data_IF_453603119096
#
_entry.id   IF_453603119096
#
_cell.length_a   1.000
_cell.length_b   1.000
_cell.length_c   1.000
_cell.angle_alpha   90.00
_cell.angle_beta   90.00
_cell.angle_gamma   90.00
#
_symmetry.space_group_name_H-M   'P 1'
#
loop_
_entity.id
_entity.type
_entity.pdbx_description
1 polymer ?
#
# COMPACT_ATOMS: atom_id res chain seq x y z
N UNK A 1 -18.94 -50.90 -30.10
CA UNK A 1 -18.41 -50.31 -30.04
C UNK A 1 -18.68 -49.47 -28.51
N UNK A 2 -17.81 -49.73 -27.26
CA UNK A 2 -17.92 -48.68 -26.00
C UNK A 2 -17.23 -47.82 -26.12
N UNK A 3 -17.96 -46.31 -26.34
CA UNK A 3 -17.04 -45.16 -25.60
C UNK A 3 -16.68 -45.08 -24.37
N UNK A 4 -15.56 -44.75 -24.16
CA UNK A 4 -14.66 -44.49 -23.32
C UNK A 4 -14.52 -43.00 -23.43
N UNK A 5 -15.36 -42.51 -21.96
CA UNK A 5 -15.53 -41.07 -21.83
C UNK A 5 -14.49 -40.94 -21.06
N UNK A 6 -13.69 -39.77 -21.66
CA UNK A 6 -12.20 -39.20 -21.49
C UNK A 6 -12.98 -38.29 -20.35
N UNK A 7 -12.64 -38.73 -18.90
CA UNK A 7 -12.71 -37.60 -17.65
C UNK A 7 -11.40 -36.71 -17.80
N UNK A 8 -11.61 -35.66 -17.93
CA UNK A 8 -10.90 -34.02 -18.17
C UNK A 8 -10.54 -33.96 -16.90
N UNK A 9 -9.62 -34.30 -16.25
CA UNK A 9 -9.30 -33.75 -14.59
C UNK A 9 -8.74 -32.65 -15.02
N UNK A 10 -9.60 -31.82 -14.53
CA UNK A 10 -9.48 -30.39 -14.20
C UNK A 10 -7.69 -30.29 -13.29
N UNK A 11 -7.15 -29.94 -13.68
CA UNK A 11 -5.62 -29.46 -12.29
C UNK A 11 -6.19 -28.44 -12.01
N UNK A 12 -6.28 -28.67 -10.96
CA UNK A 12 -6.72 -27.44 -9.65
C UNK A 12 -5.32 -27.09 -9.66
N UNK A 13 -4.67 -25.72 -10.15
CA UNK A 13 -3.04 -25.19 -9.33
C UNK A 13 -4.02 -25.03 -7.94
N UNK A 14 -3.02 -26.19 -7.09
CA UNK A 14 -3.49 -25.92 -5.93
C UNK A 14 -2.33 -24.37 -5.96
N UNK A 15 -3.09 -23.27 -5.80
CA UNK A 15 -1.87 -22.11 -5.33
C UNK A 15 -1.81 -22.49 -3.85
N UNK A 16 -0.83 -22.87 -3.75
CA UNK A 16 -0.01 -22.56 -2.37
C UNK A 16 -0.37 -21.51 -1.34
N UNK A 17 -0.79 -21.82 -0.29
CA UNK A 17 -0.99 -20.72 0.62
C UNK A 17 0.08 -19.59 0.61
N UNK A 18 0.11 -17.99 0.92
CA UNK A 18 1.04 -17.31 0.56
C UNK A 18 0.74 -16.87 2.24
N UNK A 19 1.58 -16.30 2.99
CA UNK A 19 1.91 -15.45 3.94
C UNK A 19 2.11 -14.09 3.61
N UNK A 20 0.76 -13.05 3.93
CA UNK A 20 0.82 -11.82 3.54
C UNK A 20 0.48 -10.98 4.89
N UNK A 21 1.55 -10.10 5.18
CA UNK A 21 1.34 -9.03 5.98
C UNK A 21 0.74 -7.78 5.07
N UNK A 22 -0.77 -7.69 6.14
CA UNK A 22 -1.31 -6.67 5.43
C UNK A 22 -1.25 -5.47 6.53
N UNK A 23 -0.68 -4.28 5.89
CA UNK A 23 -0.96 -2.79 6.61
C UNK A 23 -1.81 -2.13 6.32
N UNK A 24 -1.83 -0.61 7.25
CA UNK A 24 -2.42 0.41 5.95
C UNK A 24 -2.13 1.62 7.13
N UNK A 25 -2.53 3.01 6.61
CA UNK A 25 -2.34 4.11 7.16
C UNK A 25 -3.82 4.67 7.97
N UNK A 26 -5.32 4.10 7.14
CA UNK A 26 -6.24 4.89 7.19
C UNK A 26 -6.23 4.17 8.91
N UNK A 27 -6.14 3.66 9.32
CA UNK A 27 -6.62 2.56 10.69
C UNK A 27 -6.56 0.91 10.70
N UNK A 28 -6.15 0.32 11.73
CA UNK A 28 -6.97 -1.46 11.57
C UNK A 28 -8.36 -1.29 12.01
N UNK A 29 -9.09 -0.49 11.83
CA UNK A 29 -10.67 -0.58 12.00
C UNK A 29 -11.13 -0.02 10.70
N UNK A 30 -10.47 0.65 9.70
CA UNK A 30 -11.05 0.82 8.83
C UNK A 30 -11.71 -0.45 7.44
N UNK A 31 -12.88 0.42 7.45
CA UNK A 31 -13.66 -0.78 6.39
C UNK A 31 -12.85 -1.07 5.34
N UNK A 32 -11.82 -0.39 4.45
CA UNK A 32 -11.35 -0.94 3.46
C UNK A 32 -10.09 -1.95 3.69
N UNK A 33 -9.19 -1.84 4.46
CA UNK A 33 -8.21 -2.79 5.47
C UNK A 33 -9.16 -3.78 5.72
N UNK A 34 -10.07 -4.05 5.98
CA UNK A 34 -10.60 -4.96 6.73
C UNK A 34 -11.51 -6.16 5.52
N UNK A 35 -12.07 -5.21 4.71
CA UNK A 35 -12.57 -5.84 3.18
C UNK A 35 -11.98 -6.56 2.55
N UNK A 36 -10.46 -6.10 2.30
CA UNK A 36 -8.98 -6.41 2.04
C UNK A 36 -8.56 -7.52 2.60
N UNK A 37 -8.33 -7.81 4.03
CA UNK A 37 -8.53 -8.86 5.11
C UNK A 37 -9.17 -10.02 4.73
N UNK A 38 -10.41 -9.62 4.85
CA UNK A 38 -11.37 -10.57 4.63
C UNK A 38 -11.17 -11.24 2.98
N UNK A 39 -10.86 -10.77 1.86
CA UNK A 39 -11.15 -11.16 0.51
C UNK A 39 -9.77 -12.44 0.40
N UNK A 40 -8.48 -10.93 1.31
CA UNK A 40 -7.20 -12.13 1.16
C UNK A 40 -7.17 -13.39 1.28
N UNK A 41 -7.46 -13.33 2.84
CA UNK A 41 -8.46 -14.40 3.75
C UNK A 41 -9.36 -15.60 3.02
N UNK A 42 -10.01 -14.91 2.36
CA UNK A 42 -11.34 -15.74 1.29
C UNK A 42 -10.59 -16.41 0.32
N UNK A 43 -9.19 -16.22 -0.47
CA UNK A 43 -8.61 -16.28 -1.58
C UNK A 43 -7.32 -17.69 -1.26
N UNK A 44 -7.66 -17.72 0.11
CA UNK A 44 -6.68 -18.91 0.73
C UNK A 44 -5.66 -18.36 1.05
N UNK A 45 -4.98 -17.22 1.28
CA UNK A 45 -4.07 -16.83 1.45
C UNK A 45 -3.96 -16.70 3.36
N UNK A 46 -2.96 -17.08 4.17
CA UNK A 46 -2.79 -16.23 5.17
C UNK A 46 -1.73 -15.17 5.93
N UNK A 47 -3.21 -14.63 6.22
CA UNK A 47 -3.11 -12.77 6.03
C UNK A 47 -2.88 -12.55 7.86
N UNK A 48 -1.78 -11.62 7.80
CA UNK A 48 -1.47 -10.96 9.12
C UNK A 48 -1.59 -9.51 8.76
N UNK A 49 -2.84 -8.95 9.65
CA UNK A 49 -3.21 -7.40 9.40
C UNK A 49 -2.67 -7.13 10.84
N UNK A 50 -1.77 -6.04 10.79
CA UNK A 50 -1.18 -4.97 11.78
C UNK A 50 -1.30 -3.32 11.05
N UNK A 51 -2.15 -2.86 11.56
CA UNK A 51 -2.35 -0.87 11.65
C UNK A 51 -2.30 -0.45 12.65
N UNK A 52 -2.34 1.07 11.98
CA UNK A 52 -2.56 1.94 13.13
C UNK A 52 -3.60 2.08 13.99
N UNK A 53 -3.83 2.48 15.08
CA UNK A 53 -5.00 3.04 15.56
C UNK A 53 -6.10 4.35 15.20
N UNK A 54 -5.22 5.20 14.85
CA UNK A 54 -5.63 6.45 13.91
C UNK A 54 -5.38 5.94 12.33
N UNK A 55 -5.95 7.20 12.16
CA UNK A 55 -5.18 8.16 10.35
C UNK A 55 -4.56 8.39 10.66
N UNK A 56 -3.19 7.94 9.76
CA UNK A 56 -1.77 8.52 10.07
C UNK A 56 -1.50 8.86 8.16
N UNK A 57 -1.99 9.42 7.44
CA UNK A 57 -2.23 9.78 5.99
C UNK A 57 -1.19 11.31 6.36
N UNK A 58 0.04 11.22 5.54
CA UNK A 58 1.01 12.22 5.61
C UNK A 58 2.07 11.69 6.78
N UNK A 59 2.07 10.13 6.83
CA UNK A 59 3.21 9.99 8.09
C UNK A 59 4.20 9.07 7.39
N UNK A 60 4.28 9.19 5.81
CA UNK A 60 5.12 8.54 5.27
C UNK A 60 6.96 8.30 5.75
N UNK A 61 7.39 9.44 6.12
CA UNK A 61 8.59 9.43 6.65
C UNK A 61 8.49 9.57 7.88
N UNK A 62 7.66 9.14 9.16
CA UNK A 62 7.73 9.38 10.25
C UNK A 62 7.76 7.93 10.74
N UNK A 63 8.33 8.15 12.30
CA UNK A 63 8.73 7.06 12.93
C UNK A 63 8.83 6.86 13.75
N UNK A 64 7.59 6.70 14.67
CA UNK A 64 7.05 6.61 16.52
C UNK A 64 6.68 5.72 16.79
N UNK A 65 6.46 5.04 17.89
CA UNK A 65 5.84 3.79 18.91
C UNK A 65 5.13 4.58 19.80
N UNK A 66 4.61 3.84 20.97
CA UNK A 66 3.26 4.60 21.74
C UNK A 66 4.36 4.59 22.99
N UNK A 67 4.34 5.49 23.62
CA UNK A 67 5.44 5.93 25.28
C UNK A 67 4.62 5.32 26.25
N UNK A 68 3.22 4.69 26.37
CA UNK A 68 2.58 4.34 27.52
C UNK A 68 2.17 2.79 26.72
N UNK A 69 1.86 2.07 28.05
CA UNK A 69 1.21 0.73 27.79
C UNK A 69 -0.78 0.83 27.70
N UNK A 70 -1.04 1.41 27.41
CA UNK A 70 -2.40 1.80 27.50
C UNK A 70 -2.84 3.30 26.59
N UNK A 71 -3.56 3.88 26.08
CA UNK A 71 -4.27 4.41 25.42
C UNK A 71 -4.59 5.55 26.09
N UNK A 72 -4.22 7.25 25.38
CA UNK A 72 -4.55 8.62 26.51
C UNK A 72 -5.70 8.85 26.21
N UNK A 73 -6.43 8.40 24.49
CA UNK A 73 -7.62 8.58 24.25
C UNK A 73 -8.27 7.47 23.46
N UNK A 74 -9.86 7.84 23.49
CA UNK A 74 -10.35 6.58 22.92
C UNK A 74 -9.67 6.67 20.83
N UNK A 75 -9.76 5.44 20.45
CA UNK A 75 -9.36 5.38 18.73
C UNK A 75 -10.42 6.15 18.06
N UNK A 76 -9.96 6.63 16.63
CA UNK A 76 -10.50 6.84 15.22
C UNK A 76 -11.94 6.71 15.40
N UNK A 77 -12.21 5.41 15.52
CA UNK A 77 -13.96 4.85 15.32
C UNK A 77 -14.74 4.90 16.97
N UNK A 78 -13.52 5.13 18.64
CA UNK A 78 -14.27 4.87 19.53
C UNK A 78 -14.15 3.20 19.80
N UNK A 79 -13.42 2.38 19.16
CA UNK A 79 -13.33 1.23 19.26
C UNK A 79 -13.03 0.27 19.98
N UNK A 80 -11.69 1.20 20.40
CA UNK A 80 -10.89 1.31 21.75
C UNK A 80 -11.13 2.39 21.80
N UNK A 81 -10.38 2.16 23.95
CA UNK A 81 -11.17 3.28 24.46
C UNK A 81 -10.31 3.69 25.28
N UNK A 82 -10.31 4.97 25.45
CA UNK A 82 -9.18 5.56 26.77
C UNK A 82 -8.77 4.35 27.91
N UNK A 83 -7.20 4.05 27.93
CA UNK A 83 -6.82 2.61 29.00
C UNK A 83 -7.11 1.54 28.67
N UNK A 84 -7.87 1.80 27.64
CA UNK A 84 -7.39 -0.21 26.47
C UNK A 84 -5.75 0.13 26.59
N UNK A 85 -5.12 -1.28 26.24
CA UNK A 85 -3.76 -1.55 25.76
C UNK A 85 -3.78 -0.79 24.27
N UNK A 86 -2.24 0.04 24.44
CA UNK A 86 -1.82 0.93 23.07
C UNK A 86 -1.53 -0.15 21.78
N UNK A 87 -1.50 -2.22 21.81
CA UNK A 87 -1.26 -2.35 20.90
C UNK A 87 -1.82 -4.13 21.37
N UNK A 88 -2.74 -4.92 20.93
CA UNK A 88 -3.29 -5.55 21.24
C UNK A 88 -3.99 -6.66 19.26
N UNK A 89 -4.88 -7.44 19.59
CA UNK A 89 -5.54 -8.26 18.86
C UNK A 89 -6.74 -8.15 18.59
N UNK A 90 -7.74 -8.12 17.94
CA UNK A 90 -9.24 -8.72 17.62
C UNK A 90 -9.80 -9.84 18.80
N UNK A 91 -10.69 -9.70 19.18
CA UNK A 91 -10.98 -10.70 20.41
C UNK A 91 -11.21 -11.58 19.62
N UNK A 92 -11.63 -11.76 18.29
CA UNK A 92 -12.01 -13.61 17.64
C UNK A 92 -11.00 -13.76 16.66
N UNK A 93 -10.14 -12.79 16.73
CA UNK A 93 -9.14 -13.22 15.34
C UNK A 93 -8.05 -12.96 16.18
N UNK A 94 -6.99 -13.51 16.02
CA UNK A 94 -5.36 -13.22 16.48
C UNK A 94 -4.99 -12.86 15.15
N UNK A 95 -5.14 -12.85 14.26
CA UNK A 95 -4.84 -12.72 12.97
C UNK A 95 -4.69 -10.65 12.55
N UNK A 96 -5.57 -10.35 13.28
CA UNK A 96 -5.65 -9.10 13.07
C UNK A 96 -5.57 -7.78 14.47
N UNK A 97 -4.25 -7.56 14.23
CA UNK A 97 -3.54 -6.60 15.52
C UNK A 97 -3.72 -4.89 14.53
N UNK A 98 -3.91 -3.94 16.06
CA UNK A 98 -3.47 -2.94 16.27
C UNK A 98 -2.33 -2.52 16.95
N UNK A 99 -1.33 -1.43 16.52
CA UNK A 99 -0.69 -0.65 17.35
C UNK A 99 -0.58 0.84 17.25
N UNK A 100 -0.26 1.58 18.60
CA UNK A 100 -0.29 2.88 18.41
C UNK A 100 1.36 3.73 18.25
N UNK A 101 1.34 3.93 16.53
CA UNK A 101 2.04 3.86 15.98
C UNK A 101 2.20 4.08 14.85
N UNK A 102 2.94 4.78 14.14
CA UNK A 102 3.08 4.76 12.22
C UNK A 102 2.93 3.81 11.71
N UNK A 103 2.97 3.58 10.36
CA UNK A 103 2.61 2.54 9.70
C UNK A 103 3.72 2.29 9.03
N UNK A 104 4.72 2.62 9.22
CA UNK A 104 5.84 2.50 9.47
C UNK A 104 6.34 1.49 10.48
N UNK A 105 6.04 1.99 11.82
CA UNK A 105 6.36 1.00 12.97
C UNK A 105 5.24 0.34 13.02
N UNK A 106 4.23 0.20 12.67
CA UNK A 106 3.40 -1.32 12.46
C UNK A 106 4.16 -1.96 11.84
N UNK A 107 4.93 -1.99 10.88
CA UNK A 107 5.98 -3.17 10.11
C UNK A 107 6.92 -3.44 11.00
N UNK A 108 7.69 -3.03 11.95
CA UNK A 108 8.69 -2.76 12.44
C UNK A 108 7.83 -3.91 13.57
N UNK A 109 6.58 -3.31 14.39
CA UNK A 109 6.32 -4.34 15.02
C UNK A 109 5.59 -5.45 14.74
N UNK A 110 5.15 -5.81 13.19
CA UNK A 110 5.22 -7.03 12.79
C UNK A 110 5.95 -7.68 12.92
N UNK A 111 7.33 -7.52 12.04
CA UNK A 111 8.23 -8.41 12.27
C UNK A 111 9.29 -8.58 13.69
N UNK A 112 9.76 -7.62 14.46
CA UNK A 112 10.60 -7.54 15.77
C UNK A 112 9.78 -8.23 16.43
N UNK A 113 8.67 -8.11 16.79
CA UNK A 113 8.21 -8.83 18.27
C UNK A 113 6.74 -9.66 17.28
N UNK A 114 5.97 -9.26 17.05
CA UNK A 114 4.59 -9.93 16.97
C UNK A 114 4.84 -11.38 16.19
N UNK A 115 5.24 -11.45 15.17
CA UNK A 115 5.58 -13.00 14.23
C UNK A 115 6.43 -13.66 14.90
N UNK A 116 7.44 -13.09 15.50
CA UNK A 116 8.46 -14.21 16.09
C UNK A 116 7.86 -14.57 17.54
N UNK A 117 7.01 -14.06 17.64
CA UNK A 117 6.69 -14.23 19.09
C UNK A 117 5.09 -15.08 19.19
N UNK A 118 4.46 -15.13 18.11
CA UNK A 118 2.75 -15.62 18.07
C UNK A 118 2.92 -16.29 17.18
N UNK A 119 3.47 -16.22 16.05
CA UNK A 119 3.62 -16.77 14.62
C UNK A 119 4.84 -17.30 14.62
N UNK A 120 5.20 -18.55 15.31
CA UNK A 120 6.48 -19.25 15.04
C UNK A 120 6.71 -19.55 13.76
N UNK A 121 7.57 -19.80 13.22
CA UNK A 121 7.96 -20.05 11.77
C UNK A 121 7.53 -19.65 10.76
N UNK A 122 6.68 -18.42 10.70
CA UNK A 122 5.95 -17.97 9.52
C UNK A 122 7.07 -16.84 9.19
N UNK A 123 6.93 -16.86 7.63
CA UNK A 123 7.56 -16.44 6.57
C UNK A 123 6.77 -15.44 6.33
N UNK A 124 7.07 -14.72 5.86
CA UNK A 124 6.17 -13.40 4.93
C UNK A 124 6.63 -13.49 3.35
N UNK A 125 5.51 -13.53 2.45
CA UNK A 125 5.85 -13.61 1.01
C UNK A 125 6.05 -12.27 0.58
N UNK A 126 4.79 -11.62 1.02
CA UNK A 126 4.57 -10.35 0.72
C UNK A 126 4.29 -9.79 1.65
N UNK A 127 4.48 -8.16 1.98
CA UNK A 127 3.62 -6.90 2.32
C UNK A 127 2.67 -6.21 1.72
N UNK A 128 1.54 -5.81 1.59
CA UNK A 128 0.06 -5.58 1.13
C UNK A 128 0.01 -4.16 1.88
N UNK A 129 -0.29 -2.77 1.49
CA UNK A 129 -0.74 -1.85 2.23
C UNK A 129 -1.67 -0.89 1.63
N UNK A 130 -2.82 -0.92 2.62
CA UNK A 130 -4.30 -0.44 2.13
C UNK A 130 -5.21 -1.36 1.73
N UNK A 131 -6.26 -0.90 1.00
CA UNK A 131 -6.37 0.29 0.10
C UNK A 131 -6.64 1.55 1.00
N UNK A 132 -5.85 2.32 1.02
CA UNK A 132 -5.49 3.42 1.24
C UNK A 132 -6.73 4.10 0.83
N UNK A 133 -7.13 5.28 1.71
CA UNK A 133 -8.79 6.27 1.14
C UNK A 133 -7.75 7.51 0.49
N UNK A 134 -7.99 7.92 -1.03
CA UNK A 134 -7.40 9.14 -1.79
C UNK A 134 -6.42 8.50 -2.54
N UNK A 135 -5.57 8.34 -3.55
CA UNK A 135 -4.62 8.36 -4.17
C UNK A 135 -3.09 8.40 -3.52
N UNK A 136 -2.00 8.05 -3.63
CA UNK A 136 -0.71 7.95 -3.42
C UNK A 136 -0.21 8.69 -4.78
N UNK A 137 -0.33 9.10 -5.32
CA UNK A 137 0.52 9.13 -7.12
C UNK A 137 1.69 10.22 -7.09
N UNK A 138 2.49 10.06 -7.76
CA UNK A 138 3.32 10.50 -7.73
C UNK A 138 4.44 10.84 -6.71
N UNK A 139 3.83 12.88 -6.06
CA UNK A 139 4.69 13.23 -5.43
C UNK A 139 4.34 13.10 -4.07
N UNK A 140 3.58 12.48 -3.49
CA UNK A 140 2.81 12.16 -2.43
C UNK A 140 3.40 10.78 -2.09
N UNK A 141 4.18 9.96 -2.41
CA UNK A 141 4.86 9.09 -2.34
C UNK A 141 5.52 9.31 -1.02
N UNK A 142 6.66 9.95 -0.69
CA UNK A 142 7.21 10.29 0.39
C UNK A 142 6.66 10.58 2.02
N UNK A 143 5.58 11.39 1.69
CA UNK A 143 4.78 11.67 2.67
C UNK A 143 3.46 10.64 2.86
N UNK A 144 3.17 9.57 1.85
CA UNK A 144 1.91 8.54 1.72
C UNK A 144 2.74 7.66 3.16
N UNK A 145 1.72 7.32 4.27
CA UNK A 145 1.88 6.62 5.13
C UNK A 145 1.94 5.10 4.52
N UNK A 146 0.88 4.78 3.90
CA UNK A 146 0.37 3.51 3.14
C UNK A 146 2.30 2.94 2.20
N UNK A 147 3.10 3.83 1.62
CA UNK A 147 4.04 3.54 1.22
C UNK A 147 5.13 3.40 2.32
N UNK A 148 4.92 4.42 3.43
CA UNK A 148 5.75 4.11 4.52
C UNK A 148 5.63 2.95 5.45
N UNK A 149 4.94 2.32 4.67
CA UNK A 149 5.07 0.79 5.17
C UNK A 149 5.71 -0.17 4.68
N UNK A 150 5.46 -0.17 2.83
CA UNK A 150 5.59 -0.69 2.03
C UNK A 150 7.46 -0.23 2.09
N UNK A 151 7.45 0.86 2.05
CA UNK A 151 8.96 1.42 2.02
C UNK A 151 9.72 0.31 3.40
N UNK A 152 9.52 0.49 4.21
CA UNK A 152 10.12 -0.30 5.44
C UNK A 152 10.18 -2.02 5.27
N UNK A 153 9.17 -2.49 4.61
CA UNK A 153 9.07 -3.68 4.36
C UNK A 153 9.97 -4.16 3.38
N UNK A 154 10.29 -3.13 2.22
CA UNK A 154 11.39 -3.43 1.08
C UNK A 154 12.53 -3.13 1.23
N UNK A 155 12.93 -2.34 2.50
CA UNK A 155 14.39 -2.00 3.20
C UNK A 155 14.61 -3.02 4.19
N UNK A 156 13.32 -4.41 4.65
CA UNK A 156 13.99 -5.19 5.48
C UNK A 156 14.07 -6.20 4.40
N UNK A 157 13.80 -6.29 3.18
CA UNK A 157 14.14 -7.18 2.30
C UNK A 157 12.91 -8.02 1.63
N UNK A 158 11.82 -7.86 2.31
CA UNK A 158 10.82 -8.35 1.89
C UNK A 158 9.68 -7.22 0.49
N UNK A 159 9.33 -8.23 0.02
CA UNK A 159 8.30 -7.47 -1.03
C UNK A 159 7.21 -6.57 -0.81
N UNK A 160 7.19 -5.59 -1.66
CA UNK A 160 5.67 -5.03 -0.90
C UNK A 160 5.33 -4.21 -1.89
N UNK A 161 3.56 -4.08 -1.75
CA UNK A 161 2.84 -3.06 -2.95
C UNK A 161 1.79 -2.50 -1.76
N UNK A 162 1.83 -1.20 -2.20
CA UNK A 162 0.73 -0.04 -1.93
C UNK A 162 -0.65 -0.04 -2.95
N UNK A 163 -1.71 0.13 -2.33
CA UNK A 163 -2.70 0.29 -2.79
C UNK A 163 -3.53 1.36 -2.75
N UNK A 164 -4.00 1.99 -2.98
CA UNK A 164 -4.74 3.29 -3.29
C UNK A 164 -5.71 3.21 -3.91
N UNK A 165 -7.54 3.71 -3.24
CA UNK A 165 -8.22 4.13 -3.87
C UNK A 165 -9.10 5.49 -3.45
N UNK A 166 -9.61 6.23 -5.01
CA UNK A 166 -9.89 7.11 -5.27
C UNK A 166 -11.20 7.54 -4.49
N UNK A 167 -11.71 7.01 -3.00
CA UNK A 167 -12.16 7.59 -1.65
C UNK A 167 -11.47 7.94 -0.98
N UNK A 168 -12.74 9.13 -0.60
CA UNK A 168 -11.94 9.82 0.75
C UNK A 168 -12.74 10.16 2.12
N UNK A 169 -13.98 8.84 1.56
CA UNK A 169 -14.62 8.29 3.38
C UNK A 169 -14.11 7.17 3.97
N UNK A 170 -13.28 7.34 4.42
CA UNK A 170 -12.57 6.29 5.69
C UNK A 170 -14.09 6.28 6.80
N UNK A 171 -14.56 4.95 7.10
CA UNK A 171 -15.66 4.22 7.87
C UNK A 171 -15.42 3.14 8.43
N UNK A 172 -16.02 3.08 9.55
CA UNK A 172 -15.87 2.00 10.53
C UNK A 172 -15.97 0.71 9.90
N UNK A 173 -15.46 -0.06 10.12
CA UNK A 173 -16.03 -1.46 9.70
C UNK A 173 -16.86 -2.36 9.99
N UNK A 174 -17.41 -2.39 11.16
CA UNK A 174 -18.71 -3.00 11.63
C UNK A 174 -20.13 -1.96 11.09
N UNK A 175 -19.85 -0.74 10.63
CA UNK A 175 -21.18 0.06 10.28
C UNK A 175 -21.18 -0.24 8.72
N UNK A 176 -20.03 -0.68 7.78
CA UNK A 176 -20.15 -0.59 6.49
C UNK A 176 -19.51 -1.72 5.56
N UNK A 177 -19.15 -2.33 6.55
CA UNK A 177 -18.30 -4.01 5.67
C UNK A 177 -19.65 -4.49 5.45
N UNK A 178 -20.11 -4.87 4.18
CA UNK A 178 -21.18 -5.61 3.84
C UNK A 178 -20.59 -6.37 2.69
N UNK A 179 -21.34 -7.37 2.23
CA UNK A 179 -21.21 -8.58 0.67
C UNK A 179 -21.86 -7.84 -0.44
N UNK A 180 -22.16 -6.31 -0.23
CA UNK A 180 -22.85 -5.81 -1.72
C UNK A 180 -21.37 -5.83 -2.83
N UNK A 181 -21.34 -6.85 -3.61
CA UNK A 181 -19.96 -6.52 -4.46
C UNK A 181 -19.88 -5.17 -4.79
N UNK A 182 -20.89 -4.15 -5.30
CA UNK A 182 -21.02 -2.84 -5.60
C UNK A 182 -20.19 -1.67 -4.84
N UNK A 183 -20.53 -2.21 -3.54
CA UNK A 183 -19.73 -0.89 -2.38
C UNK A 183 -18.41 -1.29 -2.72
N UNK A 184 -17.43 0.34 -2.89
CA UNK A 184 -16.29 0.49 -3.37
C UNK A 184 -15.34 -0.13 -2.79
N UNK A 185 -15.40 -0.37 -1.49
CA UNK A 185 -14.53 -1.03 -0.21
C UNK A 185 -14.29 -2.41 -1.09
N UNK A 186 -15.40 -3.22 -1.48
CA UNK A 186 -15.34 -4.64 -1.87
C UNK A 186 -15.25 -4.24 -2.92
N UNK A 187 -15.26 -3.38 -4.65
CA UNK A 187 -14.66 -3.50 -5.32
C UNK A 187 -12.93 -3.51 -5.41
N UNK A 188 -12.35 -2.76 -4.43
CA UNK A 188 -11.09 -2.28 -4.42
C UNK A 188 -10.66 -3.17 -3.79
N UNK A 189 -11.13 -4.19 -2.66
CA UNK A 189 -10.42 -5.74 -2.11
C UNK A 189 -10.35 -6.36 -3.14
N UNK A 190 -10.97 -7.19 -3.97
CA UNK A 190 -11.02 -7.59 -5.48
C UNK A 190 -10.20 -7.55 -6.10
N UNK A 191 -9.76 -6.11 -6.47
CA UNK A 191 -8.60 -5.71 -7.23
C UNK A 191 -7.69 -6.10 -6.67
N UNK A 192 -7.40 -5.64 -5.44
CA UNK A 192 -6.12 -6.19 -4.35
C UNK A 192 -6.15 -7.52 -4.81
N UNK A 193 -6.94 -8.38 -4.78
CA UNK A 193 -6.62 -9.74 -4.63
C UNK A 193 -6.47 -10.53 -6.07
N UNK A 194 -7.48 -10.22 -7.17
CA UNK A 194 -6.52 -10.07 -8.39
C UNK A 194 -5.43 -10.03 -8.76
N UNK A 195 -4.84 -8.68 -8.48
CA UNK A 195 -3.58 -8.30 -8.68
C UNK A 195 -2.53 -9.01 -7.97
N UNK A 196 -2.58 -9.18 -6.67
CA UNK A 196 -1.68 -10.53 -5.52
C UNK A 196 -2.20 -11.58 -6.28
N UNK A 197 -3.40 -12.42 -6.55
CA UNK A 197 -3.23 -13.79 -6.86
C UNK A 197 -2.54 -13.76 -8.72
N UNK A 198 -2.71 -12.77 -9.50
CA UNK A 198 -1.73 -13.15 -10.65
C UNK A 198 -0.07 -12.68 -10.56
N UNK A 199 0.14 -11.52 -9.46
CA UNK A 199 1.45 -11.67 -9.00
C UNK A 199 2.06 -12.82 -8.73
N UNK A 200 1.48 -13.80 -7.67
CA UNK A 200 1.87 -14.96 -7.07
C UNK A 200 1.93 -16.21 -8.24
N UNK A 201 0.80 -16.20 -8.75
CA UNK A 201 0.93 -17.11 -10.19
C UNK A 201 1.76 -17.22 -10.95
N UNK A 202 2.18 -15.39 -11.56
CA UNK A 202 2.77 -14.95 -12.41
C UNK A 202 4.77 -15.20 -11.61
N UNK A 203 4.84 -15.71 -10.34
CA UNK A 203 6.64 -15.66 -9.65
C UNK A 203 7.15 -17.26 -10.38
N UNK A 204 6.49 -18.24 -10.96
CA UNK A 204 6.77 -19.37 -11.60
C UNK A 204 8.09 -19.91 -10.30
N UNK A 205 8.86 -20.29 -10.87
CA UNK A 205 10.45 -20.79 -10.40
C UNK A 205 11.13 -19.63 -9.45
N UNK A 206 10.77 -18.56 -9.36
CA UNK A 206 11.59 -17.32 -9.06
C UNK A 206 11.93 -17.42 -7.73
N UNK A 207 13.04 -17.61 -7.14
CA UNK A 207 13.17 -17.19 -5.55
C UNK A 207 12.62 -16.64 -5.14
N UNK A 208 12.03 -14.77 -5.50
CA UNK A 208 11.93 -14.27 -5.31
C UNK A 208 10.62 -13.23 -6.14
N UNK A 209 9.55 -12.76 -5.14
CA UNK A 209 7.91 -12.37 -5.89
C UNK A 209 8.60 -11.33 -6.93
N UNK A 210 9.40 -10.27 -6.33
CA UNK A 210 9.91 -9.10 -6.69
C UNK A 210 11.78 -8.56 -6.84
N UNK A 211 11.79 -7.93 -7.83
CA UNK A 211 13.34 -7.61 -7.39
C UNK A 211 13.99 -7.08 -6.22
N UNK A 212 14.50 -7.26 -5.65
CA UNK A 212 15.18 -6.61 -4.05
C UNK A 212 15.36 -5.43 -4.76
N UNK A 213 14.81 -4.40 -3.21
CA UNK A 213 14.58 -2.85 -3.55
C UNK A 213 13.83 -2.56 -4.33
N UNK A 214 12.63 -3.40 -4.87
CA UNK A 214 11.75 -2.89 -5.58
C UNK A 214 10.49 -2.89 -4.95
N UNK A 215 9.23 -2.12 -4.53
CA UNK A 215 7.75 -2.06 -4.45
C UNK A 215 7.13 -1.86 -5.86
N UNK A 216 5.72 -2.10 -5.49
CA UNK A 216 4.61 -1.24 -6.41
C UNK A 216 3.72 -0.21 -5.72
N UNK A 217 3.36 0.88 -6.49
CA UNK A 217 2.59 1.53 -6.55
C UNK A 217 1.56 1.16 -7.21
N UNK A 218 0.21 1.17 -6.82
CA UNK A 218 -1.21 1.09 -7.60
C UNK A 218 -2.42 2.03 -6.87
N UNK A 219 -2.62 2.42 -7.91
CA UNK A 219 -3.49 4.24 -7.84
C UNK A 219 -4.92 3.95 -8.07
N UNK A 220 -6.41 2.85 -8.06
CA UNK A 220 -7.05 2.69 -8.24
C UNK A 220 -8.41 4.05 -8.07
N UNK A 221 -8.99 4.17 -9.69
CA UNK A 221 -9.42 5.28 -9.50
C UNK A 221 -10.91 5.05 -9.28
N UNK A 222 -12.01 6.16 -8.47
CA UNK A 222 -12.93 6.18 -8.27
C UNK A 222 -14.00 5.31 -9.04
N UNK A 223 -14.21 4.29 -7.88
CA UNK A 223 -15.29 3.32 -8.79
C UNK A 223 -16.70 3.73 -7.49
N UNK A 224 -17.53 3.20 -8.56
CA UNK A 224 -19.15 3.40 -8.58
C UNK A 224 -20.29 2.59 -9.43
N UNK A 225 -20.70 1.91 -8.65
CA UNK A 225 -22.17 1.40 -9.82
C UNK A 225 -23.04 2.24 -10.11
N UNK A 226 -22.73 4.01 -10.73
CA UNK A 226 -23.73 4.98 -10.53
C UNK A 226 -23.35 5.45 -11.77
N UNK A 227 -24.26 6.00 -12.55
CA UNK A 227 -24.27 6.43 -14.36
C UNK A 227 -23.06 7.83 -14.34
N UNK A 228 -22.14 8.41 -13.50
CA UNK A 228 -21.30 9.02 -13.34
C UNK A 228 -20.19 9.14 -13.38
N UNK A 229 -19.76 7.65 -12.77
CA UNK A 229 -18.30 7.24 -12.50
C UNK A 229 -18.44 5.64 -13.37
N UNK A 230 -19.64 5.08 -13.09
CA UNK A 230 -19.81 3.83 -14.24
C UNK A 230 -18.52 2.95 -14.22
N UNK A 231 -17.45 3.31 -13.13
CA UNK A 231 -16.77 2.03 -13.22
C UNK A 231 -16.56 1.35 -11.87
N UNK A 232 -16.68 -0.55 -11.97
CA UNK A 232 -17.03 -1.45 -10.93
C UNK A 232 -16.12 -2.13 -11.56
N UNK A 233 -15.13 -2.60 -12.47
CA UNK A 233 -14.06 -3.05 -12.87
C UNK A 233 -12.85 -2.59 -13.39
N UNK A 234 -12.40 -2.07 -12.35
CA UNK A 234 -11.10 -0.97 -13.10
C UNK A 234 -9.90 -1.88 -13.61
N UNK A 235 -9.24 -1.45 -14.94
CA UNK A 235 -7.93 -2.41 -15.60
C UNK A 235 -6.86 -1.80 -15.43
N UNK A 236 -5.96 -2.77 -14.75
CA UNK A 236 -4.77 -2.07 -14.97
C UNK A 236 -3.73 -2.01 -15.71
N UNK A 237 -2.92 -0.57 -15.57
CA UNK A 237 -2.26 0.03 -17.04
C UNK A 237 -0.98 0.30 -16.01
N UNK A 238 0.53 -0.24 -16.48
CA UNK A 238 1.66 0.52 -16.33
C UNK A 238 1.75 1.89 -16.53
N UNK A 239 2.18 2.68 -15.19
CA UNK A 239 2.90 3.93 -15.36
C UNK A 239 4.25 3.99 -14.81
N UNK A 240 4.44 5.06 -14.45
CA UNK A 240 5.49 5.81 -13.98
C UNK A 240 4.89 6.76 -12.72
N UNK A 241 5.92 6.97 -11.81
CA UNK A 241 5.62 7.77 -10.39
C UNK A 241 5.44 9.01 -10.99
N UNK A 242 6.29 9.93 -11.10
CA UNK A 242 6.43 11.40 -11.62
C UNK A 242 7.04 11.56 -13.17
N UNK A 243 5.89 12.20 -13.62
CA UNK A 243 6.41 12.97 -14.90
C UNK A 243 5.28 13.82 -15.51
N UNK A 244 5.02 14.22 -16.42
CA UNK A 244 3.62 15.27 -17.18
C UNK A 244 2.42 14.96 -16.09
N UNK A 245 1.98 16.27 -15.85
CA UNK A 245 0.87 16.46 -14.73
C UNK A 245 0.76 16.25 -12.88
N UNK A 246 2.11 15.91 -12.69
CA UNK A 246 2.84 16.07 -11.75
C UNK A 246 2.24 16.74 -10.63
N UNK A 247 1.62 16.61 -9.71
CA UNK A 247 0.87 16.94 -8.42
C UNK A 247 1.82 17.43 -7.25
N UNK A 248 2.28 18.23 -6.73
CA UNK A 248 2.85 18.67 -5.97
C UNK A 248 2.51 19.19 -4.36
N UNK A 249 2.69 18.40 -3.62
CA UNK A 249 1.99 19.07 -2.08
C UNK A 249 2.28 20.67 -1.78
N UNK A 250 1.15 21.63 -2.07
CA UNK A 250 1.31 23.23 -1.84
C UNK A 250 0.15 23.86 -0.72
N UNK A 251 0.25 25.45 -0.89
CA UNK A 251 -0.75 25.54 0.35
C UNK A 251 -1.29 26.67 -0.56
N UNK A 252 -2.26 26.87 0.18
CA UNK A 252 -3.56 28.10 -0.04
C UNK A 252 -3.49 28.84 0.87
N UNK A 253 -3.64 30.11 0.59
CA UNK A 253 -3.72 30.85 1.76
C UNK A 253 -5.12 31.10 1.40
N UNK A 254 -5.90 31.86 3.08
CA UNK A 254 -7.61 32.51 2.75
C UNK A 254 -7.21 33.43 3.46
N UNK A 255 -7.30 34.91 2.66
CA UNK A 255 -6.99 36.13 3.01
C UNK A 255 -8.18 36.58 4.36
N UNK A 256 -9.60 35.91 3.85
CA UNK A 256 -10.55 36.22 5.00
C UNK A 256 -10.28 35.58 5.92
N UNK A 257 -10.26 34.36 6.57
CA UNK A 257 -9.84 33.81 7.38
C UNK A 257 -8.40 34.24 7.85
N UNK A 258 -7.11 34.66 7.01
CA UNK A 258 -5.85 34.28 7.83
C UNK A 258 -5.45 32.98 7.96
N UNK A 259 -6.19 32.00 7.00
CA UNK A 259 -5.17 30.29 7.57
C UNK A 259 -4.83 29.53 6.10
N UNK A 260 -4.17 28.94 6.60
CA UNK A 260 -3.53 27.74 5.08
C UNK A 260 -4.65 26.86 5.16
N UNK A 261 -4.70 26.16 4.04
CA UNK A 261 -5.24 24.61 3.86
C UNK A 261 -3.89 24.34 2.58
N UNK A 262 -4.53 22.73 2.53
CA UNK A 262 -3.71 21.98 1.77
C UNK A 262 -3.94 22.50 0.24
N UNK A 263 -2.99 22.11 -0.50
CA UNK A 263 -3.13 22.76 -2.15
C UNK A 263 -2.50 21.66 -2.75
N UNK A 264 -2.29 21.90 -4.23
CA UNK A 264 -1.30 21.33 -4.95
C UNK A 264 -0.76 22.47 -5.97
N UNK A 265 -0.07 21.86 -6.30
CA UNK A 265 0.95 23.34 -7.52
C UNK A 265 1.44 22.23 -8.34
N UNK A 266 1.45 22.33 -9.80
CA UNK A 266 2.09 22.05 -10.89
C UNK A 266 2.97 21.50 -10.84
N UNK A 267 4.03 20.62 -11.08
CA UNK A 267 5.48 20.85 -11.23
C UNK A 267 5.69 19.87 -12.63
N UNK A 268 6.69 20.40 -13.32
CA UNK A 268 7.35 19.29 -14.26
C UNK A 268 7.47 18.06 -14.28
N UNK A 269 7.77 17.58 -12.99
CA UNK A 269 8.08 16.10 -12.93
C UNK A 269 9.61 16.11 -12.88
N UNK A 270 9.86 15.10 -12.52
CA UNK A 270 11.39 14.55 -12.70
C UNK A 270 11.40 13.89 -14.10
N UNK A 271 11.83 15.13 -15.12
CA UNK A 271 11.80 14.07 -16.22
C UNK A 271 12.97 13.92 -17.13
N UNK A 272 13.84 13.43 -16.22
CA UNK A 272 15.09 13.06 -16.43
C UNK A 272 15.49 11.96 -16.44
N UNK A 273 16.19 11.72 -17.13
CA UNK A 273 16.26 10.11 -17.89
C UNK A 273 17.80 9.11 -17.16
N UNK A 274 17.68 8.98 -15.71
CA UNK A 274 18.56 8.71 -14.81
C UNK A 274 17.94 7.43 -14.36
N UNK A 275 16.85 7.23 -14.52
CA UNK A 275 16.18 5.33 -13.90
C UNK A 275 14.85 5.60 -14.21
N UNK A 276 14.55 4.73 -14.81
CA UNK A 276 12.41 3.67 -15.54
C UNK A 276 13.08 4.29 -16.55
N UNK A 277 11.42 3.93 -17.38
CA UNK A 277 11.19 3.80 -18.67
C UNK A 277 10.34 5.55 -18.92
N UNK A 278 11.00 6.09 -19.45
CA UNK A 278 10.09 7.22 -19.85
C UNK A 278 8.80 7.08 -20.89
N UNK A 279 8.96 6.40 -21.70
CA UNK A 279 7.56 6.01 -22.35
C UNK A 279 6.35 5.94 -21.79
N UNK A 280 6.22 5.31 -20.83
CA UNK A 280 4.86 5.32 -19.67
C UNK A 280 4.28 6.65 -19.49
N UNK A 281 3.23 6.91 -19.32
CA UNK A 281 2.66 7.80 -18.82
C UNK A 281 2.67 7.75 -17.28
N UNK A 282 2.86 9.08 -17.03
CA UNK A 282 2.75 9.22 -14.78
C UNK A 282 1.23 8.72 -14.32
N UNK A 283 1.38 8.38 -12.94
CA UNK A 283 0.42 8.07 -12.35
C UNK A 283 -0.67 8.88 -12.31
N UNK A 284 -0.15 10.37 -12.13
CA UNK A 284 -1.09 11.54 -12.47
C UNK A 284 -2.24 11.87 -13.88
N UNK A 285 -1.44 11.51 -14.82
CA UNK A 285 -1.69 11.07 -15.79
C UNK A 285 -2.70 9.77 -15.78
N UNK A 286 -2.55 8.83 -15.61
CA UNK A 286 -3.60 7.50 -15.76
C UNK A 286 -4.80 8.03 -14.80
N UNK A 287 -4.65 8.69 -13.22
CA UNK A 287 -5.84 8.90 -12.89
C UNK A 287 -6.16 9.80 -13.00
N UNK A 288 -5.89 11.21 -13.64
CA UNK A 288 -7.02 12.14 -14.50
C UNK A 288 -7.61 11.62 -15.50
N UNK A 289 -6.70 11.26 -16.44
CA UNK A 289 -7.68 10.90 -17.82
C UNK A 289 -8.55 9.42 -18.08
N UNK A 290 -7.60 8.41 -17.36
CA UNK A 290 -7.62 7.20 -17.26
C UNK A 290 -9.23 6.91 -17.17
N UNK A 291 -10.16 6.27 -18.55
CA UNK A 291 -11.32 5.24 -18.37
C UNK A 291 -11.42 3.94 -17.71
N UNK A 292 -11.72 4.27 -16.40
CA UNK A 292 -12.29 3.24 -15.77
C UNK A 292 -11.00 2.23 -15.20
N UNK A 293 -9.06 2.86 -15.40
CA UNK A 293 -7.88 2.32 -15.08
C UNK A 293 -7.21 2.96 -13.89
N UNK A 294 -7.01 1.60 -13.36
CA UNK A 294 -5.59 1.17 -12.15
C UNK A 294 -3.99 1.57 -12.76
N UNK A 295 -3.24 2.60 -12.00
CA UNK A 295 -2.19 2.54 -12.48
C UNK A 295 -1.35 1.82 -11.55
N UNK A 296 -0.21 0.95 -11.74
CA UNK A 296 1.05 0.28 -11.56
C UNK A 296 2.57 0.84 -11.46
N UNK A 297 3.40 1.67 -10.91
CA UNK A 297 4.07 2.25 -10.96
C UNK A 297 4.55 1.07 -9.87
N UNK A 298 6.13 0.95 -10.61
CA UNK A 298 7.47 0.30 -10.27
C UNK A 298 8.31 1.13 -9.36
N UNK A 299 8.56 1.20 -8.51
CA UNK A 299 9.43 2.31 -7.42
C UNK A 299 10.72 1.63 -6.73
N UNK A 300 11.81 1.69 -6.62
CA UNK A 300 13.09 1.21 -6.05
C UNK A 300 13.97 2.24 -5.08
N UNK A 301 14.19 2.22 -3.68
CA UNK A 301 14.40 2.08 -2.63
C UNK A 301 15.67 2.33 -2.24
N UNK A 302 16.81 1.88 -3.34
CA UNK A 302 18.35 2.12 -3.17
C UNK A 302 18.84 3.06 -4.06
N UNK A 303 19.00 4.19 -3.08
CA UNK A 303 18.67 5.94 -3.68
C UNK A 303 20.37 6.28 -4.39
N UNK A 304 21.30 4.79 -4.23
CA UNK A 304 22.75 5.11 -4.45
C UNK A 304 22.47 6.21 -5.88
N UNK A 305 22.72 7.49 -5.75
CA UNK A 305 22.54 8.65 -6.84
C UNK A 305 23.40 7.26 -8.10
N UNK A 306 22.77 7.89 -9.68
CA UNK A 306 23.93 6.92 -10.97
C UNK A 306 24.75 7.34 -11.10
N UNK A 307 25.47 6.36 -11.47
CA UNK A 307 27.21 6.55 -11.57
C UNK A 307 27.84 7.60 -11.94
N UNK A 308 26.96 8.14 -12.63
CA UNK A 308 27.50 9.47 -13.68
C UNK A 308 27.63 11.04 -12.09
N UNK A 309 26.63 10.89 -11.69
CA UNK A 309 26.07 12.11 -11.09
C UNK A 309 27.25 11.51 -9.57
N UNK A 310 27.33 10.66 -9.51
CA UNK A 310 28.45 9.96 -8.64
C UNK A 310 29.92 10.96 -8.94
N UNK A 311 30.12 10.14 -9.46
CA UNK A 311 31.37 11.06 -10.77
C UNK A 311 31.67 12.47 -10.66
N UNK A 312 30.38 13.18 -10.96
CA UNK A 312 30.35 14.54 -11.13
C UNK A 312 30.48 15.57 -9.49
N UNK A 313 30.21 14.45 -8.56
CA UNK A 313 29.95 15.17 -7.17
C UNK A 313 31.15 14.56 -6.93
N UNK A 314 31.66 12.92 -6.76
CA UNK A 314 33.52 13.42 -6.33
C UNK A 314 34.19 14.27 -6.65
N UNK A 315 34.15 13.96 -8.72
CA UNK A 315 35.11 15.07 -8.68
C UNK A 315 35.40 16.21 -8.17
N UNK A 316 34.05 16.81 -7.79
CA UNK A 316 33.83 18.50 -7.04
C UNK A 316 34.25 17.67 -5.51
N UNK A 317 34.69 16.90 -4.66
CA UNK A 317 34.95 16.70 -3.77
C UNK A 317 36.30 16.12 -3.69
N UNK A 318 37.11 15.96 -4.62
CA UNK A 318 38.26 14.89 -4.51
C UNK A 318 39.48 15.72 -3.66
N UNK A 319 39.16 17.28 -3.62
CA UNK A 319 40.17 17.44 -2.58
C UNK A 319 40.07 17.13 -1.17
N UNK A 320 38.69 16.55 -0.60
CA UNK A 320 38.36 15.72 0.83
C UNK A 320 38.07 14.83 1.07
N UNK A 321 38.26 13.98 0.08
CA UNK A 321 37.72 12.55 0.14
C UNK A 321 39.57 11.98 0.72
N UNK A 322 39.21 11.03 1.21
CA UNK A 322 40.91 9.95 1.63
C UNK A 322 40.25 8.97 1.13
N UNK A 323 41.39 7.83 0.59
CA UNK A 323 41.03 6.41 0.47
C UNK A 323 40.76 5.98 1.70
N UNK A 324 40.16 4.87 1.88
CA UNK A 324 40.21 3.57 2.46
C UNK A 324 40.70 2.75 2.39
#
# INVERSE_FOLDING_TARGET
MKSVGLFTLAAACLASAKNILLADDDGWASTGIRATYRDLTAAGHNVYLVAPLEQRSGYGGTFFFPDSLTLHHDDQFGYKKAGDPSWGHEEFDDHIWYFNGTPHACISFAFDWLLPRYFANVSIDLVVSGPNQGPNAGSLYTMSGTMGAVYNSVNRGYPGIAFSGSNFNNTFFKDLLNDDPLNIWNIYSKKVVEFVDTLFASQGDNPLLLPKGTGLDVNMPLVAADSKTGCVDPKFVYARMSGAETKTPGLKYNETTGLFSYGYVPAPGMNVEYNGDLSLPSEDIVMNHGDCVSDVALFSIDYTAPEEQQKQVQGMLQSLLVEM
#
